data_IF_922861788898
#
_entry.id   IF_922861788898
#
_cell.length_a   1.000
_cell.length_b   1.000
_cell.length_c   1.000
_cell.angle_alpha   90.00
_cell.angle_beta   90.00
_cell.angle_gamma   90.00
#
_symmetry.space_group_name_H-M   'P 1'
#
loop_
_entity.id
_entity.type
_entity.pdbx_description
1 polymer ?
#
# COMPACT_ATOMS: atom_id res chain seq x y z
N UNK A 1 12.05 27.43 36.28
CA UNK A 1 12.93 26.18 35.59
C UNK A 1 11.82 25.58 34.91
N UNK A 2 11.83 25.82 33.72
CA UNK A 2 10.68 24.40 32.55
C UNK A 2 11.74 23.57 32.83
N UNK A 3 12.01 22.58 32.81
CA UNK A 3 12.80 21.59 33.10
C UNK A 3 12.98 20.79 31.85
N UNK A 4 13.85 20.34 31.66
CA UNK A 4 14.77 19.90 30.39
C UNK A 4 14.18 18.08 30.19
N UNK A 5 13.30 17.75 31.16
CA UNK A 5 12.58 16.64 31.53
C UNK A 5 11.24 16.61 30.23
N UNK A 6 10.62 18.04 30.62
CA UNK A 6 9.46 18.20 30.15
C UNK A 6 9.43 18.20 28.19
N UNK A 7 10.99 18.63 27.87
CA UNK A 7 11.28 18.61 26.69
C UNK A 7 11.85 17.24 26.10
N UNK A 8 12.24 16.20 26.75
CA UNK A 8 12.67 14.96 27.04
C UNK A 8 10.92 14.00 27.29
N UNK A 9 10.33 14.64 27.31
CA UNK A 9 9.00 13.43 28.36
C UNK A 9 8.33 14.14 26.92
N UNK A 10 7.95 14.99 26.00
CA UNK A 10 7.57 15.25 24.81
C UNK A 10 8.12 15.95 23.66
N UNK A 11 8.93 15.03 23.05
CA UNK A 11 9.64 15.47 22.19
C UNK A 11 9.05 15.91 20.69
N UNK A 12 9.02 17.19 20.61
CA UNK A 12 7.99 17.72 19.39
C UNK A 12 9.08 17.36 18.01
N UNK A 13 8.67 16.08 17.68
CA UNK A 13 9.11 15.39 16.00
C UNK A 13 8.53 16.48 15.35
N UNK A 14 9.01 17.43 14.61
CA UNK A 14 8.51 18.17 13.30
C UNK A 14 8.37 17.02 12.64
N UNK A 15 7.10 16.96 12.27
CA UNK A 15 7.31 15.37 10.66
C UNK A 15 7.79 15.73 9.78
N UNK A 16 8.44 15.10 9.67
CA UNK A 16 9.63 15.42 8.15
C UNK A 16 8.26 15.61 7.46
N UNK A 17 9.20 16.31 6.02
CA UNK A 17 7.92 16.30 5.08
C UNK A 17 7.54 15.72 4.06
N UNK A 18 5.98 15.90 4.17
CA UNK A 18 5.44 13.96 3.20
C UNK A 18 6.30 13.80 2.49
N UNK A 19 6.63 12.46 2.34
CA UNK A 19 7.10 11.39 0.95
C UNK A 19 5.99 12.06 0.09
N UNK A 20 6.54 12.44 -0.87
CA UNK A 20 5.73 12.51 -2.43
C UNK A 20 5.99 11.50 -3.07
N UNK A 21 5.26 10.39 -2.55
CA UNK A 21 5.19 9.38 -3.14
C UNK A 21 3.90 8.91 -3.80
N UNK A 22 3.68 9.02 -5.11
CA UNK A 22 2.33 8.56 -5.63
C UNK A 22 2.31 7.20 -5.38
N UNK A 23 1.19 7.62 -4.08
CA UNK A 23 0.08 6.28 -3.77
C UNK A 23 -0.08 5.57 -5.01
N UNK A 24 -1.05 5.98 -5.61
CA UNK A 24 -1.39 5.42 -6.38
C UNK A 24 -0.69 4.47 -7.27
N UNK A 25 0.63 5.10 -7.88
CA UNK A 25 1.24 3.93 -8.92
C UNK A 25 1.83 2.91 -8.29
N UNK A 26 2.06 3.22 -6.62
CA UNK A 26 3.22 2.19 -6.17
C UNK A 26 1.76 1.02 -5.61
N UNK A 27 0.69 1.53 -5.23
CA UNK A 27 -0.10 0.57 -4.96
C UNK A 27 -0.92 0.15 -6.24
N UNK A 28 -1.06 0.46 -7.17
CA UNK A 28 -1.20 -0.05 -8.65
C UNK A 28 -0.35 -1.52 -9.18
N UNK A 29 0.99 -0.94 -9.38
CA UNK A 29 2.23 -1.93 -9.28
C UNK A 29 1.47 -3.05 -8.65
N UNK A 30 1.77 -2.79 -7.01
CA UNK A 30 1.28 -3.97 -6.19
C UNK A 30 0.32 -4.83 -6.54
N UNK A 31 -0.78 -4.35 -7.07
CA UNK A 31 -2.29 -4.52 -7.23
C UNK A 31 -2.22 -5.46 -8.56
N UNK A 32 -1.26 -5.11 -9.42
CA UNK A 32 -1.08 -5.82 -10.68
C UNK A 32 -0.39 -7.06 -10.90
N UNK A 33 0.88 -6.98 -9.92
CA UNK A 33 1.44 -8.13 -9.35
C UNK A 33 0.91 -9.55 -8.83
N UNK A 34 -0.34 -8.65 -7.79
CA UNK A 34 -1.23 -9.68 -7.09
C UNK A 34 -2.43 -10.21 -8.33
N UNK A 35 -2.90 -9.69 -8.94
CA UNK A 35 -3.81 -10.02 -10.29
C UNK A 35 -2.73 -11.22 -10.82
N UNK A 36 -1.94 -10.87 -11.11
CA UNK A 36 -0.99 -11.67 -12.56
C UNK A 36 -0.81 -12.95 -11.63
N UNK A 37 -0.40 -13.18 -10.22
CA UNK A 37 -0.52 -14.18 -9.08
C UNK A 37 -1.40 -15.22 -9.46
N UNK A 38 -2.49 -13.94 -9.26
CA UNK A 38 -3.91 -14.93 -8.82
C UNK A 38 -3.96 -15.94 -10.45
N UNK A 39 -3.81 -15.38 -11.44
CA UNK A 39 -4.24 -15.63 -12.80
C UNK A 39 -3.30 -17.31 -12.89
N UNK A 40 -1.97 -16.78 -12.85
CA UNK A 40 -1.09 -18.06 -12.66
C UNK A 40 -1.56 -19.24 -11.81
N UNK A 41 -1.54 -18.54 -10.62
CA UNK A 41 -2.10 -19.48 -9.22
C UNK A 41 -3.35 -20.44 -9.57
N UNK A 42 -4.57 -19.92 -10.31
CA UNK A 42 -5.70 -20.19 -10.92
C UNK A 42 -5.33 -21.29 -11.69
N UNK A 43 -4.05 -20.93 -12.76
CA UNK A 43 -4.20 -21.38 -13.75
C UNK A 43 -3.53 -23.18 -13.77
N UNK A 44 -2.79 -23.01 -12.89
CA UNK A 44 -1.98 -24.48 -12.23
C UNK A 44 -3.19 -24.51 -11.27
N UNK A 45 -4.03 -24.58 -10.38
CA UNK A 45 -5.11 -24.94 -9.92
C UNK A 45 -5.77 -26.15 -10.51
N UNK A 46 -6.32 -25.21 -11.79
CA UNK A 46 -7.20 -25.77 -12.60
C UNK A 46 -6.65 -26.88 -13.23
N UNK A 47 -4.99 -27.15 -13.75
CA UNK A 47 -4.71 -28.14 -13.97
C UNK A 47 -4.17 -29.37 -13.61
N UNK A 48 -4.80 -29.29 -12.49
CA UNK A 48 -4.29 -30.18 -10.75
C UNK A 48 -3.21 -29.94 -10.07
N UNK A 49 -2.82 -28.74 -10.21
CA UNK A 49 -1.47 -28.68 -9.51
C UNK A 49 -2.49 -28.12 -7.72
N UNK A 50 -1.38 -28.55 -6.46
CA UNK A 50 -1.62 -27.77 -5.39
C UNK A 50 -0.98 -26.59 -5.21
N UNK A 51 -2.21 -25.50 -5.83
CA UNK A 51 -1.77 -24.21 -5.78
C UNK A 51 -2.89 -23.63 -5.08
N UNK A 52 -4.00 -24.48 -4.79
CA UNK A 52 -5.06 -23.67 -3.99
C UNK A 52 -5.21 -22.41 -2.59
N UNK A 53 -3.58 -22.59 -1.76
CA UNK A 53 -3.39 -21.93 -1.01
C UNK A 53 -2.65 -20.50 -1.77
N UNK A 54 -2.12 -20.76 -2.85
CA UNK A 54 -1.46 -19.63 -3.92
C UNK A 54 -2.42 -18.45 -4.30
N UNK A 55 -3.24 -19.66 -4.22
CA UNK A 55 -4.59 -18.52 -5.15
C UNK A 55 -5.63 -18.03 -3.81
N UNK A 56 -5.73 -18.34 -2.78
CA UNK A 56 -6.18 -17.76 -1.58
C UNK A 56 -5.58 -16.32 -1.24
N UNK A 57 -4.41 -16.69 -0.96
CA UNK A 57 -3.30 -15.77 -0.61
C UNK A 57 -3.20 -14.65 -1.87
N UNK A 58 -3.36 -14.75 -3.12
CA UNK A 58 -3.48 -13.91 -4.38
C UNK A 58 -4.28 -13.47 -4.16
N UNK A 59 -5.66 -14.04 -4.35
CA UNK A 59 -6.94 -13.01 -3.90
C UNK A 59 -7.20 -12.17 -2.70
N UNK A 60 -6.55 -12.76 -1.73
CA UNK A 60 -6.78 -11.63 -0.60
C UNK A 60 -5.80 -10.73 -0.57
N UNK A 61 -4.61 -10.53 -1.66
CA UNK A 61 -3.96 -9.15 -1.56
C UNK A 61 -4.15 -8.50 -3.38
N UNK A 62 -5.02 -9.22 -4.03
CA UNK A 62 -5.67 -8.79 -4.90
C UNK A 62 -7.25 -7.65 -4.54
N UNK A 63 -7.70 -8.04 -3.44
CA UNK A 63 -8.46 -7.47 -2.89
C UNK A 63 -8.04 -6.50 -1.86
N UNK A 64 -7.26 -6.39 -1.13
CA UNK A 64 -6.82 -5.57 -0.28
C UNK A 64 -5.90 -4.42 -1.19
N UNK A 65 -5.19 -4.63 -2.08
CA UNK A 65 -4.87 -3.64 -3.38
C UNK A 65 -5.11 -3.08 -4.11
N UNK A 66 -6.58 -3.75 -4.40
CA UNK A 66 -7.54 -2.92 -5.34
C UNK A 66 -8.57 -1.79 -4.23
N UNK A 67 -8.41 -2.24 -3.11
CA UNK A 67 -9.39 -1.14 -1.90
C UNK A 67 -8.30 -0.06 -1.81
N UNK A 68 -6.71 -0.42 -1.59
CA UNK A 68 -6.10 0.31 -1.04
C UNK A 68 -5.50 1.68 -2.46
N UNK A 69 -5.82 0.84 -3.77
CA UNK A 69 -5.62 1.68 -5.27
C UNK A 69 -7.08 2.49 -5.18
N UNK A 70 -7.73 2.04 -5.02
CA UNK A 70 -8.81 3.06 -5.28
C UNK A 70 -9.27 4.35 -4.13
N UNK A 71 -8.90 3.68 -3.18
CA UNK A 71 -8.24 4.66 -1.74
C UNK A 71 -7.49 5.82 -2.31
N UNK A 72 -6.16 5.42 -2.69
CA UNK A 72 -5.37 6.35 -3.05
C UNK A 72 -5.26 7.28 -3.78
N UNK A 73 -6.66 6.95 -5.22
CA UNK A 73 -7.16 7.74 -6.46
C UNK A 73 -8.04 8.78 -5.85
N UNK A 74 -8.84 8.13 -4.48
CA UNK A 74 -10.10 8.77 -4.16
C UNK A 74 -9.02 10.09 -3.56
N UNK A 75 -8.08 9.98 -2.38
CA UNK A 75 -7.33 10.83 -2.02
C UNK A 75 -5.96 11.44 -2.10
N UNK A 76 -6.01 11.40 -3.36
CA UNK A 76 -4.58 12.02 -4.25
C UNK A 76 -4.53 13.87 -3.93
N UNK A 77 -4.58 13.92 -3.00
CA UNK A 77 -4.58 15.75 -2.57
C UNK A 77 -3.23 15.76 -3.80
N UNK A 78 -3.35 16.51 -4.93
CA UNK A 78 -2.50 17.28 -5.48
C UNK A 78 -1.97 18.41 -4.86
N UNK A 79 -1.18 18.40 -4.23
CA UNK A 79 -0.45 20.31 -3.95
C UNK A 79 -0.44 20.75 -4.71
N UNK A 80 -0.71 21.89 -5.17
CA UNK A 80 -0.81 22.84 -6.46
C UNK A 80 1.14 23.15 -6.16
N UNK A 81 1.20 23.68 -7.51
CA UNK A 81 2.84 24.11 -7.98
C UNK A 81 2.77 25.15 -6.73
N UNK A 82 3.52 25.39 -5.38
CA UNK A 82 4.16 26.72 -5.33
C UNK A 82 4.87 27.29 -6.54
N UNK A 83 4.54 28.33 -7.28
CA UNK A 83 5.40 29.46 -7.84
C UNK A 83 5.92 30.61 -7.25
#
# INVERSE_FOLDING_TARGET
MRSIFDTLLHPRRTPPPPLEVDLAHVMGVGTALWVLGLVASAVGWLVGRDTSLAVAICAAGAVIGVGATTWALRHDVRVPPTD
#
